data_IF_887633875412
#
_entry.id   IF_887633875412
#
_cell.length_a   1.000
_cell.length_b   1.000
_cell.length_c   1.000
_cell.angle_alpha   90.00
_cell.angle_beta   90.00
_cell.angle_gamma   90.00
#
_symmetry.space_group_name_H-M   'P 1'
#
loop_
_entity.id
_entity.type
_entity.pdbx_description
1 polymer ?
#
# COMPACT_ATOMS: atom_id res chain seq x y z
N UNK A 1 -39.92 -3.98 0.69
CA UNK A 1 -38.71 -4.33 0.02
C UNK A 1 -37.53 -4.35 0.71
N UNK A 2 -36.92 -5.39 1.23
CA UNK A 2 -35.49 -5.68 1.75
C UNK A 2 -34.37 -5.19 1.10
N UNK A 3 -33.59 -4.50 2.33
CA UNK A 3 -32.71 -3.29 1.72
C UNK A 3 -31.35 -4.39 1.46
N UNK A 4 -31.53 -6.15 1.20
CA UNK A 4 -30.78 -6.77 0.55
C UNK A 4 -31.10 -7.63 -0.67
N UNK A 5 -32.42 -7.17 -0.97
CA UNK A 5 -32.95 -6.87 -2.69
C UNK A 5 -32.49 -6.28 -3.04
N UNK A 6 -32.61 -4.93 -2.76
CA UNK A 6 -32.37 -3.48 -3.21
C UNK A 6 -30.92 -3.66 -3.58
N UNK A 7 -29.37 -4.25 -2.51
CA UNK A 7 -28.23 -4.12 -2.87
C UNK A 7 -28.42 -5.23 -3.82
N UNK A 8 -28.93 -6.41 -4.64
CA UNK A 8 -28.72 -7.54 -5.58
C UNK A 8 -29.41 -6.85 -6.43
N UNK A 9 -29.99 -5.72 -6.76
CA UNK A 9 -30.13 -5.82 -7.95
C UNK A 9 -28.77 -4.62 -8.75
N UNK A 10 -28.28 -5.61 -9.59
CA UNK A 10 -27.47 -5.02 -10.59
C UNK A 10 -27.96 -5.65 -12.40
N UNK A 11 -28.51 -4.17 -12.52
CA UNK A 11 -28.53 -3.95 -13.69
C UNK A 11 -28.17 -3.39 -14.73
N UNK A 12 -26.28 -3.76 -14.57
CA UNK A 12 -25.95 -2.65 -15.55
C UNK A 12 -24.89 -4.15 -15.83
N UNK A 13 -24.81 -4.10 -17.38
CA UNK A 13 -24.03 -5.05 -18.74
C UNK A 13 -22.62 -4.97 -18.09
N UNK A 14 -22.08 -6.50 -18.12
CA UNK A 14 -20.82 -6.39 -17.89
C UNK A 14 -19.82 -5.94 -18.46
N UNK A 15 -19.72 -4.61 -19.32
CA UNK A 15 -19.25 -3.89 -19.90
C UNK A 15 -19.47 -3.00 -19.17
N UNK A 16 -20.31 -2.43 -18.97
CA UNK A 16 -20.77 -1.17 -17.63
C UNK A 16 -20.31 -1.38 -16.48
N UNK A 17 -20.30 -2.80 -16.07
CA UNK A 17 -19.71 -3.22 -14.77
C UNK A 17 -17.67 -2.94 -14.96
N UNK A 18 -17.31 -3.64 -15.89
CA UNK A 18 -15.73 -3.03 -16.00
C UNK A 18 -15.22 -1.93 -16.21
N UNK A 19 -16.58 -0.96 -16.55
CA UNK A 19 -16.20 0.56 -16.64
C UNK A 19 -16.40 1.06 -15.36
N UNK A 20 -17.21 0.75 -14.77
CA UNK A 20 -17.36 1.31 -12.97
C UNK A 20 -16.33 0.77 -12.20
N UNK A 21 -16.23 -0.47 -11.78
CA UNK A 21 -14.54 -0.67 -11.73
C UNK A 21 -13.29 -0.04 -12.13
N UNK A 22 -12.98 0.32 -13.24
CA UNK A 22 -12.34 0.88 -13.35
C UNK A 22 -12.21 2.55 -13.07
N UNK A 23 -13.64 3.29 -12.98
CA UNK A 23 -13.27 4.45 -12.61
C UNK A 23 -13.57 4.29 -11.33
N UNK A 24 -14.14 3.44 -10.69
CA UNK A 24 -13.69 3.07 -9.12
C UNK A 24 -12.26 3.56 -8.72
N UNK A 25 -11.41 2.20 -9.05
CA UNK A 25 -10.10 1.85 -8.80
C UNK A 25 -9.64 3.33 -9.10
N UNK A 26 -9.52 4.16 -10.36
CA UNK A 26 -8.93 5.25 -10.71
C UNK A 26 -9.33 6.60 -9.35
N UNK A 27 -10.57 6.71 -9.27
CA UNK A 27 -10.77 7.17 -8.05
C UNK A 27 -10.11 6.80 -6.88
N UNK A 28 -10.35 5.46 -6.33
CA UNK A 28 -9.18 5.52 -5.24
C UNK A 28 -7.79 5.51 -5.40
N UNK A 29 -7.63 5.20 -6.19
CA UNK A 29 -5.81 6.04 -6.38
C UNK A 29 -5.65 7.23 -6.72
N UNK A 30 -6.59 7.97 -7.18
CA UNK A 30 -6.62 9.33 -6.94
C UNK A 30 -6.86 10.23 -5.59
N UNK A 31 -7.88 9.49 -4.84
CA UNK A 31 -7.93 10.11 -3.46
C UNK A 31 -7.12 9.46 -2.54
N UNK A 32 -6.36 8.33 -2.86
CA UNK A 32 -5.34 8.09 -2.23
C UNK A 32 -3.39 9.18 -2.29
N UNK A 33 -3.49 9.24 -3.45
CA UNK A 33 -2.37 9.98 -3.87
C UNK A 33 -2.98 11.88 -3.19
N UNK A 34 -3.45 11.90 -3.46
CA UNK A 34 -4.06 13.54 -2.78
C UNK A 34 -4.24 13.44 -1.46
N UNK A 35 -4.57 12.54 -0.42
CA UNK A 35 -4.52 12.28 0.78
C UNK A 35 -2.60 12.07 0.63
N UNK A 36 -1.94 11.54 0.59
CA UNK A 36 -0.39 11.27 0.24
C UNK A 36 0.04 12.43 0.43
N UNK A 37 -0.26 13.43 -0.78
CA UNK A 37 0.40 14.86 -1.07
C UNK A 37 0.15 16.00 0.01
N UNK A 38 -1.31 15.92 0.77
CA UNK A 38 -1.33 16.55 1.43
C UNK A 38 -0.92 16.04 2.77
N UNK A 39 -0.74 14.84 3.19
CA UNK A 39 -0.19 14.76 4.64
C UNK A 39 2.06 15.26 3.90
N UNK A 40 2.05 15.58 3.09
CA UNK A 40 3.46 15.74 2.89
C UNK A 40 3.67 17.11 2.75
N UNK A 41 2.53 18.50 2.43
CA UNK A 41 2.29 19.58 2.51
C UNK A 41 1.78 19.95 3.98
N UNK A 42 1.21 19.59 4.42
CA UNK A 42 0.97 19.85 6.38
C UNK A 42 1.98 19.60 6.65
N UNK A 43 2.70 18.44 6.49
CA UNK A 43 4.30 18.19 7.49
C UNK A 43 4.94 19.19 7.01
N UNK A 44 5.33 19.72 5.95
CA UNK A 44 6.16 20.79 5.57
C UNK A 44 5.45 22.01 6.02
N UNK A 45 4.42 22.47 5.90
CA UNK A 45 4.06 23.10 6.85
C UNK A 45 4.61 23.57 8.26
N UNK A 46 4.71 22.57 8.95
CA UNK A 46 5.03 22.41 9.94
C UNK A 46 3.64 21.89 11.46
N UNK A 47 2.58 21.62 10.44
CA UNK A 47 2.18 20.72 11.53
C UNK A 47 2.37 19.69 12.15
N UNK A 48 1.75 20.00 13.68
CA UNK A 48 2.43 18.56 14.52
C UNK A 48 1.91 17.65 14.14
N UNK A 49 2.62 16.29 14.13
CA UNK A 49 2.32 14.72 13.98
C UNK A 49 0.42 14.67 14.65
N UNK A 50 0.44 15.14 15.82
CA UNK A 50 -1.09 14.76 16.29
C UNK A 50 -2.59 15.57 15.76
N UNK A 51 -2.02 16.77 14.65
CA UNK A 51 -3.05 17.35 14.06
C UNK A 51 -3.20 16.53 12.75
N UNK A 52 -2.24 15.83 12.38
CA UNK A 52 -1.91 14.96 10.73
C UNK A 52 -2.73 13.53 11.28
N UNK A 53 -3.12 12.91 12.94
CA UNK A 53 -3.05 11.83 13.16
C UNK A 53 -4.11 11.13 12.59
N UNK A 54 -5.59 11.73 11.96
CA UNK A 54 -6.71 11.40 11.00
C UNK A 54 -6.36 10.99 10.02
N UNK A 55 -5.93 11.81 9.34
CA UNK A 55 -5.15 11.71 8.14
C UNK A 55 -4.12 10.28 7.89
N UNK A 56 -3.20 10.13 8.91
CA UNK A 56 -2.23 9.07 8.62
C UNK A 56 -3.18 8.00 9.36
N UNK A 57 -3.82 7.96 9.91
CA UNK A 57 -4.51 6.73 9.79
C UNK A 57 -5.44 6.32 8.98
N UNK A 58 -6.47 6.74 8.11
CA UNK A 58 -6.86 7.19 6.91
C UNK A 58 -5.95 6.32 6.15
N UNK A 59 -5.06 6.97 5.73
CA UNK A 59 -4.13 6.44 4.99
C UNK A 59 -3.40 4.92 5.01
N UNK A 60 -2.91 4.91 6.04
CA UNK A 60 -2.64 3.30 6.11
C UNK A 60 -3.61 2.62 6.21
N UNK A 61 -4.89 2.13 7.07
CA UNK A 61 -6.15 1.87 6.61
C UNK A 61 -6.52 1.28 5.37
N UNK A 62 -6.49 2.80 4.42
CA UNK A 62 -5.82 2.28 3.25
C UNK A 62 -5.63 1.19 2.34
N UNK A 63 -4.38 1.79 2.87
CA UNK A 63 -2.92 0.79 1.96
C UNK A 63 -3.30 -0.50 2.38
N UNK A 64 -3.11 -0.88 3.92
CA UNK A 64 -3.31 -1.98 4.63
C UNK A 64 -4.66 -2.95 3.79
N UNK A 65 -5.70 -2.40 3.56
CA UNK A 65 -7.00 -3.04 3.39
C UNK A 65 -6.48 -2.95 1.70
N UNK A 66 -6.10 -2.46 0.79
CA UNK A 66 -5.31 -2.82 -0.69
C UNK A 66 -4.58 -3.97 -0.47
N UNK A 67 -3.67 -3.62 -0.11
CA UNK A 67 -2.38 -4.44 0.27
C UNK A 67 -3.02 -5.85 0.56
N UNK A 68 -3.63 -6.48 1.66
CA UNK A 68 -4.13 -7.35 2.15
C UNK A 68 -5.23 -8.06 1.19
N UNK A 69 -5.79 -7.11 0.29
CA UNK A 69 -7.09 -8.13 -0.68
C UNK A 69 -6.28 -8.00 -1.93
N UNK A 70 -5.22 -7.70 -2.29
CA UNK A 70 -4.50 -7.69 -3.83
C UNK A 70 -3.61 -9.32 -3.49
N UNK A 71 -3.00 -9.38 -1.60
CA UNK A 71 -2.17 -10.84 -1.39
C UNK A 71 -3.01 -11.67 -1.43
N UNK A 72 -4.78 -11.62 -0.20
CA UNK A 72 -5.88 -13.06 -0.54
C UNK A 72 -5.84 -13.24 -1.94
N UNK A 73 -6.15 -12.49 -2.93
CA UNK A 73 -6.73 -12.68 -4.77
C UNK A 73 -5.27 -13.00 -5.58
N UNK A 74 -4.18 -13.29 -4.79
CA UNK A 74 -2.96 -13.89 -5.13
C UNK A 74 -2.70 -12.74 -6.50
N UNK A 75 -2.52 -11.67 -6.57
CA UNK A 75 -2.01 -10.52 -7.20
C UNK A 75 -0.77 -10.22 -6.71
N UNK A 76 0.04 -10.08 -7.39
CA UNK A 76 1.04 -9.31 -7.47
C UNK A 76 1.44 -7.57 -7.83
N UNK A 77 1.90 -7.27 -7.89
CA UNK A 77 2.14 -5.84 -8.21
C UNK A 77 2.72 -5.63 -10.08
N UNK A 78 1.73 -5.11 -11.06
CA UNK A 78 2.03 -5.58 -12.59
C UNK A 78 3.44 -5.24 -12.93
N UNK A 79 4.07 -4.11 -12.16
CA UNK A 79 5.71 -3.47 -12.90
C UNK A 79 6.37 -4.38 -12.07
N UNK A 80 6.21 -5.14 -11.08
CA UNK A 80 7.11 -5.52 -10.50
C UNK A 80 6.81 -6.94 -10.38
N UNK A 81 8.43 -7.66 -10.34
CA UNK A 81 8.25 -9.11 -10.39
C UNK A 81 8.55 -9.58 -8.67
N UNK A 82 7.95 -10.65 -8.20
CA UNK A 82 7.72 -11.05 -6.53
C UNK A 82 9.81 -11.86 -6.74
N UNK A 83 10.48 -11.14 -6.51
CA UNK A 83 12.21 -11.50 -6.20
C UNK A 83 12.70 -10.26 -4.97
N UNK A 84 13.33 -11.03 -4.41
CA UNK A 84 14.18 -9.96 -3.55
C UNK A 84 15.49 -8.69 -4.43
N UNK A 85 15.67 -9.23 -5.27
CA UNK A 85 16.51 -7.99 -6.18
C UNK A 85 15.34 -7.06 -6.21
N UNK A 86 14.27 -7.08 -6.67
CA UNK A 86 13.35 -5.73 -7.13
C UNK A 86 12.68 -5.44 -5.86
N UNK A 87 12.37 -5.89 -4.75
CA UNK A 87 12.25 -5.70 -3.43
C UNK A 87 13.23 -4.78 -2.31
N UNK A 88 14.42 -4.98 -2.44
CA UNK A 88 15.59 -4.71 -2.41
C UNK A 88 15.86 -3.20 -2.93
N UNK A 89 15.59 -2.78 -4.22
CA UNK A 89 15.54 -1.63 -4.83
C UNK A 89 14.68 -1.05 -4.81
N UNK A 90 13.61 -1.33 -4.46
CA UNK A 90 12.31 -0.54 -4.37
C UNK A 90 11.77 -0.09 -2.90
N UNK A 91 13.13 -0.83 -1.86
CA UNK A 91 12.88 -0.44 -0.41
C UNK A 91 13.91 0.73 -0.39
N UNK A 92 15.16 0.69 -1.33
CA UNK A 92 16.20 1.16 -0.96
C UNK A 92 15.80 2.69 -1.43
N UNK A 93 14.71 2.49 -2.65
CA UNK A 93 14.44 4.04 -3.38
C UNK A 93 13.33 4.65 -2.46
N UNK A 94 12.68 4.36 -1.13
CA UNK A 94 11.46 4.41 -0.60
C UNK A 94 12.18 4.81 0.45
N UNK A 95 13.39 4.78 1.26
CA UNK A 95 14.35 4.83 1.85
C UNK A 95 14.80 6.18 1.73
N UNK A 96 15.36 6.07 0.44
CA UNK A 96 15.95 7.81 -0.20
C UNK A 96 15.43 8.98 0.00
N UNK A 97 13.79 8.51 -0.42
CA UNK A 97 13.19 9.63 -0.53
C UNK A 97 12.48 10.06 0.55
N UNK A 98 12.86 8.86 1.73
CA UNK A 98 12.26 9.44 3.26
C UNK A 98 13.38 10.45 3.83
N UNK A 99 14.50 9.73 3.02
CA UNK A 99 16.08 10.49 3.79
C UNK A 99 15.92 11.78 3.33
N UNK A 100 15.71 12.33 2.11
CA UNK A 100 15.92 13.59 0.99
C UNK A 100 14.46 14.45 1.84
N UNK A 101 13.32 13.89 1.97
CA UNK A 101 12.65 14.62 2.70
C UNK A 101 12.19 14.56 4.34
N UNK A 102 13.40 14.48 5.00
CA UNK A 102 13.73 14.29 6.15
C UNK A 102 14.76 15.53 6.36
N UNK A 103 15.62 15.36 5.13
CA UNK A 103 16.71 17.12 5.01
C UNK A 103 16.02 17.88 5.10
N UNK A 104 14.98 17.88 4.42
CA UNK A 104 14.15 19.00 4.10
C UNK A 104 13.35 19.77 5.54
N UNK A 105 12.61 18.86 6.01
CA UNK A 105 12.02 18.78 7.34
C UNK A 105 12.77 19.06 8.31
N UNK A 106 14.49 19.07 8.89
CA UNK A 106 15.03 19.07 9.70
C UNK A 106 16.12 20.76 9.60
N UNK A 107 15.78 21.09 8.40
CA UNK A 107 16.90 21.82 8.29
C UNK A 107 17.14 23.01 9.08
N UNK A 108 16.12 23.43 9.50
CA UNK A 108 15.98 24.83 10.59
C UNK A 108 17.21 23.97 11.61
N UNK A 109 16.72 22.75 12.09
CA UNK A 109 17.47 22.09 13.39
C UNK A 109 19.13 22.57 13.34
N UNK A 110 19.55 23.00 12.28
CA UNK A 110 21.07 22.72 11.85
C UNK A 110 21.34 21.50 11.20
N UNK A 111 22.73 21.95 10.26
CA UNK A 111 22.98 20.79 9.54
C UNK A 111 23.31 19.65 9.79
N UNK A 112 24.46 19.51 11.08
CA UNK A 112 24.90 18.13 11.65
C UNK A 112 23.27 17.60 12.24
N UNK A 113 22.23 17.54 12.40
CA UNK A 113 21.55 16.99 13.28
C UNK A 113 19.90 16.84 12.58
N UNK A 114 19.66 17.62 11.31
CA UNK A 114 19.53 17.31 9.96
C UNK A 114 19.84 15.87 9.46
N UNK A 115 20.78 15.98 9.20
CA UNK A 115 21.49 14.63 8.45
C UNK A 115 21.23 13.81 9.36
N UNK A 116 21.59 13.77 10.60
CA UNK A 116 21.45 12.50 11.81
C UNK A 116 20.27 12.09 11.79
N UNK A 117 19.12 12.80 11.57
CA UNK A 117 17.40 12.78 11.74
C UNK A 117 17.24 11.76 10.44
N UNK A 118 17.51 12.71 9.17
CA UNK A 118 17.26 12.05 8.22
C UNK A 118 17.61 10.38 7.88
N UNK A 119 18.51 10.66 8.03
CA UNK A 119 19.83 8.90 8.05
C UNK A 119 18.66 7.83 8.94
N UNK A 120 18.53 8.40 9.89
CA UNK A 120 17.97 6.87 10.99
C UNK A 120 16.35 7.14 10.22
N UNK A 121 15.44 8.00 10.13
CA UNK A 121 14.80 8.29 8.98
C UNK A 121 14.54 7.03 8.12
N UNK A 122 15.46 7.39 7.30
CA UNK A 122 15.85 6.89 5.88
C UNK A 122 16.01 5.51 6.18
N UNK A 123 17.38 5.27 6.89
CA UNK A 123 17.13 3.48 7.27
C UNK A 123 16.01 2.64 7.90
N UNK A 124 15.50 3.57 8.69
CA UNK A 124 14.62 2.34 9.42
C UNK A 124 13.57 2.28 8.07
N UNK A 125 12.78 3.28 7.38
CA UNK A 125 11.95 3.53 6.38
C UNK A 125 12.46 2.43 5.27
N UNK A 126 13.85 2.04 5.16
CA UNK A 126 14.23 1.13 4.28
C UNK A 126 14.33 -0.41 4.64
N UNK A 127 14.56 -0.38 6.01
CA UNK A 127 14.52 -1.87 6.65
C UNK A 127 13.04 -2.49 7.05
N UNK A 128 12.06 -1.26 7.32
CA UNK A 128 10.48 -1.87 7.28
C UNK A 128 10.51 -1.93 6.26
N UNK A 129 10.61 -1.13 5.37
CA UNK A 129 9.78 -1.28 3.55
C UNK A 129 10.49 -2.78 3.11
N UNK A 130 11.72 -3.20 3.06
CA UNK A 130 12.12 -4.44 2.69
C UNK A 130 11.45 -5.23 3.32
N UNK A 131 11.43 -5.35 4.85
CA UNK A 131 10.81 -6.77 5.62
C UNK A 131 9.50 -7.07 5.20
N UNK A 132 8.40 -5.81 4.74
CA UNK A 132 7.45 -5.68 4.49
C UNK A 132 6.81 -6.48 3.31
N UNK A 133 8.05 -5.90 2.33
CA UNK A 133 8.21 -6.82 0.90
C UNK A 133 8.47 -7.64 1.09
N UNK A 134 9.38 -8.35 1.64
CA UNK A 134 10.03 -9.85 1.60
C UNK A 134 8.42 -10.87 2.37
N UNK A 135 8.01 -10.03 3.52
CA UNK A 135 6.79 -11.07 3.66
C UNK A 135 5.45 -11.09 3.07
N UNK A 136 5.21 -9.73 2.34
CA UNK A 136 4.01 -9.73 0.93
C UNK A 136 4.86 -10.90 0.22
N UNK A 137 6.06 -10.65 -0.37
CA UNK A 137 6.30 -12.38 -1.60
C UNK A 137 5.88 -13.12 -1.26
N UNK A 138 6.60 -13.41 0.57
CA UNK A 138 6.09 -14.84 0.71
C UNK A 138 4.88 -15.29 0.96
N UNK A 139 3.45 -14.34 1.44
CA UNK A 139 2.33 -14.70 1.45
C UNK A 139 2.03 -14.80 0.08
N UNK A 140 2.08 -13.77 -0.66
CA UNK A 140 1.79 -14.20 -1.97
C UNK A 140 2.44 -15.43 -2.76
N UNK A 141 3.52 -15.75 -2.75
CA UNK A 141 4.07 -17.14 -3.44
C UNK A 141 3.55 -18.15 -2.69
N UNK A 142 2.94 -18.47 -1.35
CA UNK A 142 2.15 -19.03 -0.59
C UNK A 142 1.10 -19.26 -1.51
N UNK A 143 0.34 -17.73 -1.33
CA UNK A 143 -1.29 -18.12 -1.97
C UNK A 143 -1.15 -17.92 -3.50
N UNK A 144 -0.10 -17.93 -3.90
CA UNK A 144 -0.37 -18.35 -5.42
C UNK A 144 -0.46 -19.63 -5.69
N UNK A 145 0.95 -20.66 -4.95
CA UNK A 145 1.13 -22.32 -5.32
C UNK A 145 -0.35 -22.70 -4.93
N UNK A 146 -1.57 -21.79 -3.38
CA UNK A 146 -2.40 -22.54 -3.33
C UNK A 146 -3.71 -22.62 -4.58
N UNK A 147 -3.52 -21.39 -5.18
CA UNK A 147 -4.55 -21.23 -6.07
C UNK A 147 -4.00 -22.32 -7.75
N UNK A 148 -3.13 -22.25 -7.69
CA UNK A 148 -2.74 -23.07 -8.77
C UNK A 148 -2.87 -24.69 -8.89
N UNK A 149 -2.34 -25.00 -7.85
CA UNK A 149 -2.33 -26.79 -7.34
C UNK A 149 -3.74 -26.83 -5.91
N UNK A 150 -5.14 -26.77 -6.30
CA UNK A 150 -6.30 -26.43 -5.30
C UNK A 150 -6.06 -28.10 -4.88
N UNK A 151 -5.90 -28.76 -3.24
CA UNK A 151 -5.80 -29.90 -2.72
C UNK A 151 -6.93 -30.67 -3.49
N UNK A 152 -6.98 -31.44 -4.13
CA UNK A 152 -8.31 -32.16 -4.40
C UNK A 152 -8.34 -32.98 -2.84
N UNK A 153 -8.67 -32.23 -1.97
CA UNK A 153 -9.57 -32.32 -1.27
C UNK A 153 -10.93 -32.92 -1.45
N UNK A 154 -11.54 -34.11 -0.81
CA UNK A 154 -12.63 -34.67 -0.46
C UNK A 154 -13.49 -34.98 -1.66
N UNK A 155 -13.13 -36.36 -2.39
CA UNK A 155 -13.66 -37.02 -3.28
C UNK A 155 -13.65 -38.74 -2.97
N UNK A 156 -13.28 -39.10 -1.39
CA UNK A 156 -12.90 -40.15 -1.28
C UNK A 156 -13.87 -40.53 0.41
N UNK A 157 -14.56 -40.39 0.61
CA UNK A 157 -15.80 -40.69 1.47
C UNK A 157 -17.25 -40.50 0.76
N UNK A 158 -17.69 -40.83 -0.07
CA UNK A 158 -18.90 -42.05 -0.42
C UNK A 158 -18.91 -43.63 -0.26
#
# INVERSE_FOLDING_TARGET
MNLREFLKRDNLDEMQKQTLLKIESRGFWGLWMLLLAALIIESLLGFAPREMAAEWFIFMLGSAYSGISDLRAGIWDRHFKPNTKTNAVVSVAGGAAVFVWGLIKFAALGAGIAVLQAVIMGVCTWVLCFALLQLSMKAYKKRHAELENPKEDDDENE
#
